data_IF_644323426122
#
_entry.id   IF_644323426122
#
_cell.length_a   1.000
_cell.length_b   1.000
_cell.length_c   1.000
_cell.angle_alpha   90.00
_cell.angle_beta   90.00
_cell.angle_gamma   90.00
#
_symmetry.space_group_name_H-M   'P 1'
#
loop_
_entity.id
_entity.type
_entity.pdbx_description
1 polymer ?
#
# COMPACT_ATOMS: atom_id res chain seq x y z
N UNK A 1 -12.13 -11.36 -8.86
CA UNK A 1 -10.39 -10.92 -9.47
C UNK A 1 -10.61 -12.90 -9.38
N UNK A 2 -9.82 -13.47 -10.72
CA UNK A 2 -9.11 -14.35 -10.63
C UNK A 2 -7.98 -14.91 -9.37
N UNK A 3 -7.72 -13.97 -8.36
CA UNK A 3 -6.79 -14.73 -7.51
C UNK A 3 -7.45 -14.45 -6.56
N UNK A 4 -8.70 -14.29 -6.33
CA UNK A 4 -9.48 -14.46 -5.17
C UNK A 4 -10.21 -15.92 -5.41
N UNK A 5 -10.07 -16.56 -6.44
CA UNK A 5 -11.03 -17.86 -6.49
C UNK A 5 -10.75 -18.81 -5.30
N UNK A 6 -9.51 -19.02 -5.36
CA UNK A 6 -9.50 -19.87 -4.35
C UNK A 6 -10.09 -19.94 -2.51
N UNK A 7 -10.06 -18.40 -2.32
CA UNK A 7 -10.94 -17.94 -1.39
C UNK A 7 -12.36 -18.07 -1.46
N UNK A 8 -12.88 -17.47 -2.18
CA UNK A 8 -14.30 -17.61 -2.99
C UNK A 8 -14.96 -18.97 -2.98
N UNK A 9 -14.30 -19.94 -3.41
CA UNK A 9 -14.46 -21.16 -3.32
C UNK A 9 -14.52 -21.91 -2.02
N UNK A 10 -13.68 -21.72 -1.06
CA UNK A 10 -13.93 -22.27 0.15
C UNK A 10 -14.73 -21.54 0.69
N UNK A 11 -14.84 -20.30 1.14
CA UNK A 11 -15.65 -19.21 1.82
C UNK A 11 -17.32 -19.05 1.60
N UNK A 12 -17.17 -19.11 0.14
CA UNK A 12 -18.66 -19.02 -0.72
C UNK A 12 -18.90 -17.88 -0.81
N UNK A 13 -19.91 -17.29 -1.31
CA UNK A 13 -20.69 -16.16 -1.62
C UNK A 13 -21.43 -15.64 -1.09
N UNK A 14 -21.85 -14.40 0.07
CA UNK A 14 -23.06 -14.08 1.01
C UNK A 14 -24.04 -14.34 0.06
N UNK A 15 -25.37 -14.50 0.67
CA UNK A 15 -26.28 -14.34 0.09
C UNK A 15 -27.74 -14.39 0.74
N UNK A 16 -28.29 -13.77 1.62
CA UNK A 16 -29.95 -14.42 1.61
C UNK A 16 -30.54 -15.30 1.62
N UNK A 17 -30.28 -15.56 -0.16
CA UNK A 17 -31.68 -16.71 -0.96
C UNK A 17 -30.24 -17.34 -1.01
N UNK A 18 -30.34 -18.88 -0.52
CA UNK A 18 -30.63 -20.13 -1.24
C UNK A 18 -30.67 -20.35 -2.31
N UNK A 19 -29.43 -20.07 -3.53
CA UNK A 19 -29.62 -20.46 -4.76
C UNK A 19 -28.98 -21.50 -5.56
N UNK A 20 -29.81 -22.40 -6.14
CA UNK A 20 -28.99 -23.75 -6.39
C UNK A 20 -28.03 -22.95 -7.49
N UNK A 21 -26.94 -23.89 -7.97
CA UNK A 21 -26.43 -23.77 -8.74
C UNK A 21 -26.62 -24.47 -10.30
N UNK A 22 -27.57 -24.20 -11.15
CA UNK A 22 -28.33 -24.80 -12.19
C UNK A 22 -26.69 -25.50 -13.48
N UNK A 23 -25.43 -24.90 -13.59
CA UNK A 23 -24.44 -25.37 -13.79
C UNK A 23 -24.18 -26.96 -13.16
N UNK A 24 -24.34 -26.75 -11.80
CA UNK A 24 -23.92 -28.05 -11.30
C UNK A 24 -25.03 -29.23 -11.03
N UNK A 25 -26.09 -28.29 -11.07
CA UNK A 25 -27.30 -29.82 -11.43
C UNK A 25 -27.42 -30.06 -13.27
N UNK A 26 -26.94 -29.15 -14.18
CA UNK A 26 -26.89 -29.50 -15.50
C UNK A 26 -25.56 -30.13 -15.63
N UNK A 27 -24.92 -30.79 -14.70
CA UNK A 27 -23.29 -31.04 -14.93
C UNK A 27 -22.40 -30.25 -16.15
N UNK A 28 -22.67 -28.96 -16.13
CA UNK A 28 -21.81 -28.25 -17.07
C UNK A 28 -20.54 -27.86 -16.60
N UNK A 29 -19.31 -28.02 -17.16
CA UNK A 29 -18.03 -27.95 -16.48
C UNK A 29 -18.25 -26.71 -15.94
N UNK A 30 -17.53 -26.05 -14.61
CA UNK A 30 -17.40 -24.69 -14.53
C UNK A 30 -16.24 -24.55 -13.28
N UNK A 31 -15.41 -23.76 -13.58
CA UNK A 31 -14.26 -23.06 -12.81
C UNK A 31 -14.87 -22.67 -11.71
N UNK A 32 -16.30 -22.14 -11.59
CA UNK A 32 -16.15 -21.71 -10.23
C UNK A 32 -17.38 -22.58 -9.46
N UNK A 33 -16.74 -23.00 -8.32
CA UNK A 33 -17.07 -23.89 -7.20
C UNK A 33 -17.96 -23.40 -5.78
N UNK A 34 -17.64 -22.19 -6.05
CA UNK A 34 -18.52 -21.47 -5.01
C UNK A 34 -19.63 -21.40 -4.52
N UNK A 35 -20.65 -21.89 -3.49
CA UNK A 35 -21.86 -21.54 -3.06
C UNK A 35 -22.44 -20.10 -2.46
N UNK A 36 -23.76 -20.01 -2.73
CA UNK A 36 -24.28 -18.54 -2.37
C UNK A 36 -25.17 -19.44 -1.03
N UNK A 37 -24.89 -18.68 0.20
CA UNK A 37 -25.42 -18.92 1.56
C UNK A 37 -25.49 -17.92 2.33
N UNK A 38 -26.18 -17.46 3.35
CA UNK A 38 -26.14 -16.65 4.62
C UNK A 38 -24.79 -16.75 5.27
N UNK A 39 -23.62 -17.52 5.16
CA UNK A 39 -22.83 -17.93 6.16
C UNK A 39 -21.58 -17.91 4.90
N UNK A 40 -21.67 -17.13 3.66
CA UNK A 40 -20.65 -16.81 2.29
C UNK A 40 -20.06 -15.94 3.11
N UNK A 41 -18.86 -15.84 2.85
CA UNK A 41 -17.93 -14.19 3.22
C UNK A 41 -17.48 -13.56 2.40
N UNK A 42 -17.86 -13.83 1.43
CA UNK A 42 -17.56 -13.08 -0.15
C UNK A 42 -18.70 -12.38 -0.21
N UNK A 43 -18.93 -10.63 -0.64
CA UNK A 43 -19.94 -9.80 -1.19
C UNK A 43 -19.39 -9.65 -2.33
N UNK A 44 -20.02 -9.99 -3.40
CA UNK A 44 -20.18 -9.24 -5.38
C UNK A 44 -20.88 -8.18 -5.07
N UNK A 45 -20.39 -6.59 -5.28
CA UNK A 45 -20.70 -5.65 -5.55
C UNK A 45 -20.76 -5.39 -6.72
N UNK A 46 -19.85 -6.12 -7.79
CA UNK A 46 -19.83 -5.52 -9.12
C UNK A 46 -18.63 -4.28 -9.00
N UNK A 47 -18.99 -3.49 -10.56
CA UNK A 47 -17.83 -2.51 -10.75
C UNK A 47 -18.78 -1.02 -9.99
N UNK A 48 -18.46 -1.36 -9.07
CA UNK A 48 -19.50 0.09 -8.05
C UNK A 48 -18.97 0.55 -6.73
N UNK A 49 -17.57 1.61 -7.26
CA UNK A 49 -16.84 2.07 -5.87
C UNK A 49 -17.43 2.61 -4.98
N UNK A 50 -18.34 3.69 -4.95
CA UNK A 50 -18.86 4.12 -3.97
C UNK A 50 -20.12 2.84 -2.98
N UNK A 51 -20.53 1.87 -3.85
CA UNK A 51 -20.87 1.17 -2.73
C UNK A 51 -20.24 0.23 -2.48
N UNK A 52 -19.25 -0.12 -2.62
CA UNK A 52 -18.11 -0.57 -1.93
C UNK A 52 -17.65 0.07 -0.75
N UNK A 53 -17.86 1.48 -1.13
CA UNK A 53 -17.44 2.16 0.46
C UNK A 53 -18.08 2.43 1.43
N UNK A 54 -19.05 2.38 0.77
CA UNK A 54 -20.76 2.77 1.65
C UNK A 54 -21.00 1.24 2.68
N UNK A 55 -20.66 0.04 1.75
CA UNK A 55 -20.93 -1.64 2.33
C UNK A 55 -19.24 -1.62 3.75
N UNK A 56 -18.27 -0.79 3.13
CA UNK A 56 -17.02 -1.21 3.96
C UNK A 56 -17.32 -0.34 5.48
N UNK A 57 -17.81 0.81 5.36
CA UNK A 57 -18.32 1.63 6.40
C UNK A 57 -19.04 1.19 7.30
N UNK A 58 -20.35 0.33 6.89
CA UNK A 58 -21.52 -0.42 7.27
C UNK A 58 -20.79 -1.39 8.22
N UNK A 59 -20.08 -2.11 7.77
CA UNK A 59 -19.46 -3.53 8.10
C UNK A 59 -18.18 -3.38 8.98
N UNK A 60 -17.52 -1.83 9.12
CA UNK A 60 -16.36 -1.66 9.68
C UNK A 60 -17.20 -0.84 11.07
N UNK A 61 -18.02 -0.54 11.03
CA UNK A 61 -18.95 -0.26 12.45
C UNK A 61 -19.66 -1.33 12.95
N UNK A 62 -19.53 -2.76 12.36
CA UNK A 62 -20.23 -3.89 13.35
C UNK A 62 -20.09 -3.61 14.75
N UNK A 63 -18.55 -3.16 15.14
CA UNK A 63 -18.48 -3.23 16.06
C UNK A 63 -18.92 -2.56 17.31
N UNK A 64 -19.13 -1.75 17.24
CA UNK A 64 -20.01 0.09 17.76
C UNK A 64 -21.60 -0.45 17.99
N UNK A 65 -21.74 -0.70 16.92
CA UNK A 65 -23.46 -0.60 16.77
C UNK A 65 -24.10 -2.48 16.97
N UNK A 66 -23.29 -3.07 17.06
CA UNK A 66 -23.74 -4.41 16.86
C UNK A 66 -22.95 -5.30 18.11
N UNK A 67 -21.72 -4.64 18.36
CA UNK A 67 -20.59 -5.35 19.46
C UNK A 67 -20.15 -6.15 19.25
N UNK A 68 -20.17 -6.97 17.77
CA UNK A 68 -19.32 -8.05 17.39
C UNK A 68 -18.09 -6.94 16.22
N UNK A 69 -17.76 -6.75 16.04
CA UNK A 69 -16.15 -6.51 14.74
C UNK A 69 -16.14 -7.65 13.97
N UNK A 70 -16.49 -6.81 12.69
CA UNK A 70 -16.04 -7.64 11.73
C UNK A 70 -15.00 -7.02 11.11
N UNK A 71 -14.19 -7.93 10.22
CA UNK A 71 -12.66 -7.14 10.33
C UNK A 71 -13.05 -7.19 8.00
N UNK A 72 -13.64 -6.65 7.86
CA UNK A 72 -13.82 -6.04 6.29
C UNK A 72 -12.84 -5.94 5.48
N UNK A 73 -12.76 -6.71 4.45
CA UNK A 73 -11.31 -6.30 3.39
C UNK A 73 -12.19 -5.86 1.72
N UNK A 74 -11.79 -4.81 1.40
CA UNK A 74 -12.80 -3.98 0.18
C UNK A 74 -11.26 -4.52 -0.63
N UNK A 75 -12.03 -5.26 -2.40
CA UNK A 75 -10.86 -4.68 -3.42
C UNK A 75 -11.64 -4.12 -4.18
N UNK A 76 -10.47 -3.17 -4.92
CA UNK A 76 -11.10 -2.62 -6.35
C UNK A 76 -9.66 -2.28 -6.97
N UNK A 77 -10.00 -2.12 -8.22
CA UNK A 77 -8.68 -1.19 -9.20
C UNK A 77 -7.89 0.23 -8.51
N UNK A 78 -7.03 0.47 -8.57
CA UNK A 78 -6.04 1.80 -7.99
C UNK A 78 -7.07 2.74 -8.46
N UNK A 79 -7.01 2.93 -9.89
CA UNK A 79 -7.53 4.33 -10.42
C UNK A 79 -8.77 4.52 -9.81
N UNK A 80 -9.76 3.63 -9.51
CA UNK A 80 -10.68 3.74 -9.22
C UNK A 80 -11.89 4.63 -7.83
N UNK A 81 -10.47 4.16 -6.95
CA UNK A 81 -10.36 4.61 -5.49
C UNK A 81 -11.45 6.12 -5.87
N UNK A 82 -10.79 7.21 -6.91
CA UNK A 82 -11.23 8.37 -7.11
C UNK A 82 -12.94 8.33 -7.31
N UNK A 83 -13.38 7.29 -7.55
CA UNK A 83 -14.89 7.47 -8.03
C UNK A 83 -15.81 7.28 -6.93
N UNK A 84 -14.93 7.04 -5.39
CA UNK A 84 -15.77 7.08 -4.52
C UNK A 84 -15.27 7.34 -3.38
N UNK A 85 -14.27 8.91 -3.54
CA UNK A 85 -13.87 9.65 -2.26
C UNK A 85 -14.89 9.85 -1.24
N UNK A 86 -15.90 10.71 -1.83
CA UNK A 86 -16.90 11.14 -0.93
C UNK A 86 -16.88 10.11 0.09
N UNK A 87 -17.65 8.98 -0.35
CA UNK A 87 -17.84 7.55 0.30
C UNK A 87 -16.80 7.19 1.47
N UNK A 88 -16.05 7.05 1.08
CA UNK A 88 -14.16 6.52 1.76
C UNK A 88 -14.13 7.82 2.50
N UNK A 89 -14.16 9.09 2.76
CA UNK A 89 -14.29 10.01 3.15
C UNK A 89 -15.20 10.10 4.62
N UNK A 90 -16.24 9.95 4.14
CA UNK A 90 -17.27 9.66 5.66
C UNK A 90 -17.45 8.63 6.30
N UNK A 91 -16.84 7.41 5.59
CA UNK A 91 -16.31 5.93 6.13
C UNK A 91 -15.11 6.38 6.81
N UNK A 92 -14.39 7.06 6.99
CA UNK A 92 -13.11 7.06 8.05
C UNK A 92 -13.78 8.48 8.65
N UNK A 93 -14.27 9.38 8.45
CA UNK A 93 -14.69 10.25 9.63
C UNK A 93 -15.89 9.55 10.55
N UNK A 94 -16.61 8.34 10.30
CA UNK A 94 -17.30 7.65 10.89
C UNK A 94 -16.16 6.60 11.90
N UNK A 95 -14.98 6.88 11.65
CA UNK A 95 -14.28 5.59 12.52
C UNK A 95 -14.70 4.01 11.91
N UNK A 96 -15.26 3.88 10.72
CA UNK A 96 -15.37 2.70 10.19
C UNK A 96 -14.24 2.18 10.21
N UNK A 97 -13.82 0.65 10.08
CA UNK A 97 -12.54 0.15 10.53
C UNK A 97 -12.18 -1.16 9.67
N UNK A 98 -11.46 -0.44 7.98
CA UNK A 98 -11.62 -1.75 7.20
C UNK A 98 -10.26 -1.40 6.39
N UNK A 99 -9.70 -2.95 5.34
CA UNK A 99 -8.70 -2.79 4.79
C UNK A 99 -9.13 -2.98 3.28
N UNK A 100 -8.55 -1.67 2.73
CA UNK A 100 -8.70 -1.54 1.33
C UNK A 100 -7.58 -1.77 0.54
N UNK A 101 -7.74 -2.24 0.21
CA UNK A 101 -6.88 -3.18 -0.84
C UNK A 101 -6.87 -2.78 -2.50
N UNK A 102 -6.18 -2.13 -2.84
CA UNK A 102 -6.49 -1.37 -4.64
C UNK A 102 -5.11 -1.99 -5.31
N UNK A 103 -5.78 -2.49 -6.12
CA UNK A 103 -4.75 -3.74 -7.13
C UNK A 103 -5.85 -4.26 -8.08
N UNK A 104 -4.83 -4.37 -9.55
CA UNK A 104 -3.95 -3.87 -9.29
C UNK A 104 -3.90 -2.38 -9.35
N UNK A 105 -2.15 -2.03 -9.43
CA UNK A 105 -2.17 -0.01 -9.89
C UNK A 105 -0.95 0.04 -10.28
N UNK A 106 -0.51 1.12 -10.84
CA UNK A 106 0.30 1.93 -11.15
C UNK A 106 0.61 0.85 -12.73
N UNK A 107 1.81 1.14 -12.59
CA UNK A 107 2.32 0.62 -13.56
C UNK A 107 1.84 -0.96 -14.10
N UNK A 108 1.41 -1.85 -13.74
CA UNK A 108 0.81 -3.08 -14.10
C UNK A 108 -0.61 -2.59 -14.80
N UNK A 109 -1.10 -1.65 -15.13
CA UNK A 109 -2.43 -1.29 -15.65
C UNK A 109 -1.79 -0.27 -17.25
N UNK A 110 -0.28 -0.35 -17.51
CA UNK A 110 0.01 0.34 -18.71
C UNK A 110 -0.94 -0.52 -19.74
N UNK A 111 -0.89 -1.53 -20.18
CA UNK A 111 -1.59 -2.30 -21.27
C UNK A 111 -2.98 -1.45 -21.61
N UNK A 112 -3.81 -1.17 -20.25
CA UNK A 112 -5.10 -0.90 -20.28
C UNK A 112 -5.52 0.49 -20.94
N UNK A 113 -3.42 1.44 -20.81
CA UNK A 113 -3.77 2.80 -21.23
C UNK A 113 -3.40 4.17 -19.91
N UNK A 114 -2.77 5.06 -19.85
CA UNK A 114 -2.53 5.88 -19.29
C UNK A 114 -3.91 6.44 -18.48
N UNK A 115 -5.33 6.47 -18.89
CA UNK A 115 -6.24 6.33 -17.56
C UNK A 115 -6.17 6.26 -16.74
N UNK A 116 -5.51 4.39 -16.31
CA UNK A 116 -5.34 3.65 -15.90
C UNK A 116 -4.11 3.45 -14.83
N UNK A 117 -3.64 4.17 -14.86
CA UNK A 117 -2.03 4.03 -14.22
C UNK A 117 -2.25 5.03 -12.87
N UNK A 118 -3.27 5.07 -12.86
CA UNK A 118 -3.28 5.86 -10.79
C UNK A 118 -2.16 6.51 -10.83
N UNK A 119 -2.21 7.78 -11.12
CA UNK A 119 -0.77 8.65 -10.85
C UNK A 119 -0.76 9.75 -9.08
N UNK A 120 -1.97 9.93 -9.07
CA UNK A 120 -2.26 10.51 -7.75
C UNK A 120 -2.88 9.71 -6.82
N UNK A 121 -2.60 8.20 -6.75
CA UNK A 121 -3.69 7.93 -5.71
C UNK A 121 -2.63 7.54 -4.52
N UNK A 122 -0.77 7.60 -4.44
CA UNK A 122 -0.36 7.82 -3.24
C UNK A 122 -0.88 8.67 -2.72
N UNK A 123 -1.05 10.01 -2.93
CA UNK A 123 -1.47 11.20 -2.43
C UNK A 123 -2.87 11.31 -1.76
N UNK A 124 -3.86 10.22 -2.18
CA UNK A 124 -4.83 10.13 -1.30
C UNK A 124 -4.59 9.57 -0.27
N UNK A 125 -3.99 8.49 -0.17
CA UNK A 125 -3.49 7.66 0.83
C UNK A 125 -3.11 8.54 2.13
N UNK A 126 -2.14 9.81 1.47
CA UNK A 126 -1.15 10.32 2.55
C UNK A 126 -2.20 11.41 3.22
N UNK A 127 -3.64 12.18 2.32
CA UNK A 127 -4.31 12.72 2.65
C UNK A 127 -5.26 13.13 3.25
N UNK A 128 -5.84 11.31 3.56
CA UNK A 128 -7.04 11.05 3.90
C UNK A 128 -6.90 10.85 5.51
N UNK A 129 -7.43 11.18 6.49
CA UNK A 129 -7.22 11.06 7.81
C UNK A 129 -8.20 9.87 7.74
N UNK A 130 -7.81 8.92 9.40
CA UNK A 130 -8.61 7.92 9.29
C UNK A 130 -7.92 6.85 8.60
N UNK A 131 -7.18 7.06 8.28
CA UNK A 131 -6.60 5.75 6.74
C UNK A 131 -4.76 5.75 7.18
N UNK A 132 -4.58 4.61 7.39
CA UNK A 132 -2.82 4.78 7.14
C UNK A 132 -2.63 3.62 5.94
N UNK A 133 -1.41 4.40 4.94
CA UNK A 133 -1.32 4.21 3.24
C UNK A 133 -0.18 3.67 3.76
N UNK A 134 -0.10 2.08 2.74
CA UNK A 134 1.19 1.07 2.61
C UNK A 134 1.38 0.64 1.26
N UNK A 135 2.56 1.19 0.59
CA UNK A 135 3.10 0.59 -0.72
C UNK A 135 3.87 -0.24 -0.73
N UNK A 136 4.05 -1.77 -0.14
CA UNK A 136 4.61 -2.49 -0.17
C UNK A 136 5.43 -3.31 -1.28
N UNK A 137 6.71 -3.02 -1.48
CA UNK A 137 7.51 -3.72 -2.88
C UNK A 137 7.26 -5.28 -2.80
N UNK A 138 7.87 -5.77 -1.66
CA UNK A 138 7.70 -7.85 -1.72
C UNK A 138 6.31 -8.49 -0.64
N UNK A 139 6.16 -9.24 -1.17
CA UNK A 139 5.43 -9.87 -0.44
C UNK A 139 5.03 -10.52 1.26
N UNK A 140 6.49 -10.39 1.41
CA UNK A 140 6.86 -10.73 3.00
C UNK A 140 6.81 -9.63 3.62
N UNK A 141 6.79 -8.47 3.12
CA UNK A 141 6.22 -7.23 3.38
C UNK A 141 5.03 -6.50 3.65
N UNK A 142 4.37 -7.50 2.31
CA UNK A 142 2.84 -7.20 2.67
C UNK A 142 2.17 -8.40 3.56
N UNK A 143 2.84 -9.42 3.99
CA UNK A 143 2.45 -10.13 4.99
C UNK A 143 2.64 -9.41 6.51
N UNK A 144 3.72 -8.78 6.78
CA UNK A 144 3.51 -8.34 8.16
C UNK A 144 2.61 -6.81 7.71
N UNK A 145 2.54 -6.92 6.60
CA UNK A 145 1.59 -5.45 7.24
C UNK A 145 0.10 -5.25 7.14
N UNK A 146 -0.49 -6.57 6.42
CA UNK A 146 -1.89 -7.47 6.42
C UNK A 146 -1.71 -7.52 8.13
N UNK A 147 -0.91 -8.96 8.57
CA UNK A 147 -0.83 -9.23 9.81
C UNK A 147 -1.28 -7.86 11.12
N UNK A 148 -0.46 -7.02 10.91
CA UNK A 148 -0.55 -5.92 12.01
C UNK A 148 -2.09 -4.72 11.35
N UNK A 149 -2.46 -5.16 10.32
CA UNK A 149 -3.19 -4.17 9.90
C UNK A 149 -4.72 -5.07 10.71
N UNK A 150 -4.98 -5.97 10.58
CA UNK A 150 -5.87 -7.16 11.44
C UNK A 150 -6.06 -6.89 12.57
N UNK A 151 -4.58 -6.50 13.24
CA UNK A 151 -4.34 -5.84 15.01
C UNK A 151 -4.96 -5.13 15.01
N UNK A 152 -4.27 -4.19 14.18
CA UNK A 152 -4.36 -2.70 14.27
C UNK A 152 -6.54 -2.33 14.38
N UNK A 153 -7.28 -3.01 13.16
CA UNK A 153 -8.40 -2.35 12.85
C UNK A 153 -9.19 -3.28 14.52
N UNK A 154 -8.07 -3.82 15.15
CA UNK A 154 -9.23 -4.48 16.82
C UNK A 154 -8.96 -3.09 17.92
N UNK A 155 -7.60 -2.64 17.32
CA UNK A 155 -6.90 -2.05 18.56
C UNK A 155 -8.12 -0.72 19.10
N UNK A 156 -8.22 -0.35 20.04
CA UNK A 156 -8.85 1.20 20.95
C UNK A 156 -8.29 2.11 19.87
N UNK A 157 -7.46 2.44 19.17
CA UNK A 157 -6.96 3.71 18.36
C UNK A 157 -6.61 3.35 17.47
N UNK A 158 -7.89 1.96 16.83
CA UNK A 158 -6.94 1.63 15.55
C UNK A 158 -7.97 2.34 14.53
N UNK A 159 -8.02 2.13 13.65
CA UNK A 159 -8.53 2.82 12.39
C UNK A 159 -8.51 1.79 11.31
N UNK A 160 -8.76 2.41 9.84
CA UNK A 160 -8.73 1.82 8.51
C UNK A 160 -7.00 1.47 7.96
N UNK A 161 -6.80 0.95 6.95
CA UNK A 161 -5.58 0.55 6.02
C UNK A 161 -6.01 0.62 4.84
N UNK A 162 -5.23 1.38 3.94
CA UNK A 162 -4.95 0.88 2.77
C UNK A 162 -3.87 0.66 2.39
N UNK A 163 -3.95 -0.96 1.31
CA UNK A 163 -2.90 -1.40 0.49
C UNK A 163 -3.02 -0.72 -1.16
N UNK A 164 -2.03 -0.50 -1.42
CA UNK A 164 -1.80 0.04 -2.89
C UNK A 164 -0.87 -1.19 -3.37
N UNK A 165 -1.23 -2.01 -4.43
CA UNK A 165 -0.47 -3.15 -4.51
C UNK A 165 -0.22 -3.61 -5.95
N UNK A 166 0.74 -3.64 -6.72
CA UNK A 166 0.95 -4.22 -8.13
C UNK A 166 1.25 -5.55 -8.24
N UNK A 167 0.42 -5.93 -8.75
CA UNK A 167 0.44 -7.30 -9.98
C UNK A 167 1.82 -7.61 -10.75
N UNK A 168 2.81 -6.41 -10.99
CA UNK A 168 4.15 -6.87 -11.53
C UNK A 168 4.71 -7.92 -10.59
N UNK A 169 5.22 -8.78 -11.20
CA UNK A 169 6.22 -9.86 -10.83
C UNK A 169 7.78 -9.83 -10.90
N UNK A 170 8.19 -9.34 -9.67
CA UNK A 170 9.22 -9.17 -8.91
C UNK A 170 10.06 -10.61 -8.52
N UNK A 171 11.37 -10.06 -8.33
CA UNK A 171 12.02 -11.54 -7.64
C UNK A 171 12.10 -11.02 -5.89
N UNK A 172 11.50 -12.22 -5.59
CA UNK A 172 11.41 -11.88 -3.71
C UNK A 172 12.91 -11.77 -3.70
N UNK A 173 13.09 -11.06 -2.27
CA UNK A 173 14.30 -11.26 -1.38
C UNK A 173 14.50 -12.29 -0.84
N UNK A 174 15.78 -12.63 -0.69
CA UNK A 174 16.17 -14.02 0.54
C UNK A 174 16.63 -13.76 1.50
N UNK A 175 15.49 -13.55 2.28
CA UNK A 175 16.14 -12.67 3.43
C UNK A 175 15.17 -13.23 4.87
N UNK A 176 15.46 -13.36 6.06
CA UNK A 176 14.46 -13.72 6.98
C UNK A 176 14.35 -12.46 8.07
N UNK A 177 12.70 -12.74 8.26
CA UNK A 177 12.44 -11.03 8.66
C UNK A 177 12.28 -11.19 10.16
N UNK A 178 13.37 -10.07 10.46
CA UNK A 178 12.99 -10.49 11.65
C UNK A 178 12.63 -9.24 12.45
N UNK A 179 12.41 -9.11 14.05
CA UNK A 179 11.60 -8.33 15.09
C UNK A 179 11.92 -6.89 14.40
N UNK A 180 13.22 -6.25 13.85
CA UNK A 180 13.69 -5.15 13.56
C UNK A 180 12.98 -4.92 12.56
N UNK A 181 13.27 -5.43 11.33
CA UNK A 181 12.54 -5.46 10.21
C UNK A 181 10.90 -5.19 10.01
N UNK A 182 10.35 -6.29 10.78
CA UNK A 182 9.01 -5.78 10.64
C UNK A 182 9.06 -4.48 11.37
N UNK A 183 9.51 -3.88 12.36
CA UNK A 183 9.35 -3.21 13.01
C UNK A 183 9.32 -1.64 12.24
N UNK A 184 10.39 -1.78 11.10
CA UNK A 184 10.95 -0.35 10.60
C UNK A 184 10.20 -0.64 9.18
N UNK A 185 9.71 -1.62 8.23
CA UNK A 185 8.95 -2.07 7.52
C UNK A 185 7.28 -1.62 8.44
N UNK A 186 6.29 -1.97 9.55
CA UNK A 186 5.43 -1.12 10.00
C UNK A 186 5.65 0.73 10.62
N UNK A 187 6.80 0.77 10.58
CA UNK A 187 7.18 2.35 10.82
C UNK A 187 7.47 3.30 9.30
N UNK A 188 6.84 2.55 8.26
CA UNK A 188 7.14 3.00 7.23
C UNK A 188 8.47 2.92 6.21
N UNK A 189 9.81 2.19 6.49
CA UNK A 189 10.78 2.29 5.93
C UNK A 189 12.20 1.60 6.99
N UNK A 190 12.89 0.82 5.86
CA UNK A 190 13.97 0.55 6.14
C UNK A 190 15.32 0.19 5.10
N UNK A 191 16.42 0.18 5.14
CA UNK A 191 17.55 0.22 4.54
C UNK A 191 17.75 -1.40 3.88
N UNK A 192 17.17 -1.23 2.58
CA UNK A 192 17.58 -2.41 1.96
C UNK A 192 18.89 -2.65 1.93
N UNK A 193 19.71 -1.89 1.80
CA UNK A 193 20.93 -1.80 1.17
C UNK A 193 21.54 -0.71 2.72
N UNK A 194 22.02 -1.29 3.19
CA UNK A 194 22.76 0.20 4.34
C UNK A 194 23.68 0.96 3.86
N UNK A 195 23.65 2.43 4.03
CA UNK A 195 24.60 3.05 3.28
C UNK A 195 26.05 2.89 4.23
N UNK A 196 27.27 3.19 3.80
CA UNK A 196 28.08 2.98 4.45
C UNK A 196 28.28 4.75 4.93
N UNK A 197 28.53 4.99 5.98
CA UNK A 197 28.75 6.48 7.10
C UNK A 197 29.30 7.05 5.82
N UNK A 198 29.35 8.52 6.18
CA UNK A 198 29.31 9.74 5.26
C UNK A 198 29.40 9.41 3.54
N UNK A 199 28.16 8.64 3.33
CA UNK A 199 27.86 8.35 1.83
C UNK A 199 26.99 9.97 1.38
N UNK A 200 27.68 10.39 -0.28
CA UNK A 200 27.12 11.57 -1.00
C UNK A 200 25.80 11.11 -1.62
N UNK A 201 25.31 10.46 -1.58
CA UNK A 201 23.96 10.05 -2.04
C UNK A 201 23.04 8.27 -1.88
N UNK A 202 22.24 8.52 -1.40
CA UNK A 202 20.90 7.58 -1.53
C UNK A 202 20.34 7.14 -2.26
N UNK A 203 19.97 6.60 -2.64
CA UNK A 203 18.68 5.99 -4.25
C UNK A 203 17.09 5.33 -2.48
N UNK A 204 16.08 6.23 -2.97
CA UNK A 204 14.62 5.94 -1.94
C UNK A 204 13.89 5.39 -2.75
N UNK A 205 12.97 4.49 -2.45
CA UNK A 205 11.79 4.21 -3.71
C UNK A 205 11.00 3.58 -2.46
N UNK A 206 9.50 3.41 -3.53
CA UNK A 206 8.40 2.64 -3.22
C UNK A 206 7.53 1.93 -3.97
N UNK A 207 6.96 0.27 -3.36
CA UNK A 207 6.46 -0.34 -4.20
C UNK A 207 7.34 -1.04 -5.06
N UNK A 208 6.21 -0.87 -6.69
CA UNK A 208 7.15 -2.33 -7.91
C UNK A 208 8.28 -1.67 -8.24
N UNK A 209 8.68 -0.84 -8.27
CA UNK A 209 10.31 0.13 -8.65
C UNK A 209 10.93 -0.32 -8.12
N UNK A 210 11.23 -1.39 -8.03
CA UNK A 210 12.35 -2.18 -7.27
C UNK A 210 13.43 -2.78 -8.51
N UNK A 211 13.28 -3.63 -9.67
CA UNK A 211 13.65 -4.14 -10.51
C UNK A 211 14.82 -2.65 -10.98
N UNK A 212 14.14 -1.63 -11.99
CA UNK A 212 14.42 -0.42 -12.05
C UNK A 212 16.10 -0.16 -11.04
N UNK A 213 15.07 0.01 -9.77
CA UNK A 213 15.91 0.73 -9.39
C UNK A 213 17.63 0.03 -8.44
N UNK A 214 16.74 -1.46 -8.40
CA UNK A 214 18.56 -2.34 -8.51
C UNK A 214 19.41 -2.38 -9.51
N UNK A 215 18.72 -1.82 -10.63
CA UNK A 215 19.91 -2.37 -11.69
C UNK A 215 20.58 -0.73 -12.00
N UNK A 216 20.19 0.57 -11.61
CA UNK A 216 20.59 1.85 -11.02
C UNK A 216 21.69 1.86 -10.40
N UNK A 217 21.06 1.33 -8.86
CA UNK A 217 22.11 0.92 -8.06
C UNK A 217 23.05 0.46 -8.22
N UNK A 218 23.32 -0.86 -8.98
CA UNK A 218 24.12 -1.99 -9.41
C UNK A 218 25.58 -1.09 -10.13
N UNK A 219 24.51 0.00 -11.21
CA UNK A 219 25.34 0.52 -12.17
C UNK A 219 26.50 1.70 -11.71
N UNK A 220 25.51 2.04 -10.04
CA UNK A 220 26.73 3.11 -9.77
C UNK A 220 27.47 2.66 -8.35
N UNK A 221 27.26 1.71 -7.64
CA UNK A 221 27.99 1.15 -6.74
C UNK A 221 29.39 1.26 -6.77
N UNK A 222 30.11 1.24 -7.85
CA UNK A 222 31.47 1.37 -7.89
C UNK A 222 31.84 2.78 -7.99
N UNK A 223 31.24 3.53 -8.85
CA UNK A 223 31.25 4.75 -8.92
C UNK A 223 31.34 5.81 -7.50
N UNK A 224 30.01 5.31 -6.78
CA UNK A 224 30.02 5.61 -5.29
C UNK A 224 29.84 5.12 -4.65
N UNK A 225 31.21 4.57 -3.88
CA UNK A 225 31.34 3.60 -2.57
C UNK A 225 30.57 3.96 -1.40
N UNK A 226 29.72 3.21 -1.22
CA UNK A 226 28.66 3.45 0.28
C UNK A 226 27.37 3.40 0.00
N UNK A 227 27.01 3.73 -1.66
CA UNK A 227 25.69 4.41 -1.64
C UNK A 227 24.71 3.08 -0.91
N UNK A 228 23.70 3.72 -0.69
CA UNK A 228 22.52 3.24 -0.01
C UNK A 228 21.46 2.83 -0.11
N UNK A 229 20.51 1.77 -0.15
CA UNK A 229 19.25 1.84 -1.23
C UNK A 229 17.99 1.81 -0.05
N UNK A 230 17.74 3.07 0.19
CA UNK A 230 16.13 2.69 1.26
C UNK A 230 15.00 2.40 0.65
N UNK A 231 14.17 1.47 1.36
CA UNK A 231 12.51 1.17 0.89
C UNK A 231 11.67 1.85 1.51
N UNK A 232 11.06 2.30 1.24
CA UNK A 232 9.49 2.86 1.68
C UNK A 232 8.27 2.37 1.53
N UNK A 233 7.89 1.66 2.54
CA UNK A 233 6.72 1.05 2.76
C UNK A 233 5.25 1.72 3.09
N UNK A 234 5.78 2.94 3.48
CA UNK A 234 4.91 3.68 4.10
C UNK A 234 5.38 5.14 4.07
N UNK A 235 4.70 6.13 3.12
CA UNK A 235 5.51 7.84 2.99
C UNK A 235 4.21 8.56 3.59
N UNK A 236 3.01 7.74 3.50
CA UNK A 236 2.07 8.09 5.03
C UNK A 236 2.38 8.37 6.01
N UNK A 237 2.80 7.54 7.31
CA UNK A 237 3.24 7.29 8.38
C UNK A 237 4.72 7.91 8.62
N UNK A 238 5.38 8.06 7.76
CA UNK A 238 6.88 8.76 7.83
C UNK A 238 6.53 10.11 7.55
N UNK A 239 5.45 10.72 7.07
CA UNK A 239 5.53 12.20 6.86
C UNK A 239 4.55 12.43 8.23
N UNK A 240 3.62 11.85 8.62
CA UNK A 240 2.64 12.32 9.79
C UNK A 240 3.91 12.22 10.96
N UNK A 241 4.66 11.16 11.23
CA UNK A 241 5.55 11.13 12.30
C UNK A 241 6.39 12.59 12.32
N UNK A 242 6.96 12.56 11.28
CA UNK A 242 7.81 13.43 10.50
C UNK A 242 7.12 15.19 11.61
N UNK A 243 6.00 15.32 10.87
CA UNK A 243 5.26 16.60 11.15
C UNK A 243 5.31 16.27 12.32
N UNK A 244 4.48 15.83 13.32
CA UNK A 244 4.93 15.82 14.67
C UNK A 244 6.19 15.75 15.59
N UNK A 245 6.96 15.79 14.94
CA UNK A 245 8.39 15.67 15.35
C UNK A 245 8.76 17.24 15.95
N UNK A 246 8.16 17.70 14.57
CA UNK A 246 8.63 19.23 14.28
C UNK A 246 8.10 20.16 15.83
N UNK A 247 6.87 19.33 16.67
CA UNK A 247 6.50 20.46 17.65
C UNK A 247 6.93 19.62 18.86
N UNK A 248 7.47 18.53 18.67
CA UNK A 248 8.47 17.84 19.64
C UNK A 248 9.12 18.76 20.62
N UNK A 249 9.42 18.42 21.82
CA UNK A 249 10.92 18.50 22.37
C UNK A 249 12.21 18.47 21.65
N UNK A 250 13.57 19.44 22.28
CA UNK A 250 14.34 18.83 21.69
C UNK A 250 15.10 17.97 22.63
N UNK A 251 14.34 17.15 23.40
CA UNK A 251 15.19 15.77 23.97
C UNK A 251 14.62 14.57 23.39
N UNK A 252 13.68 15.18 22.72
CA UNK A 252 13.08 13.81 22.12
C UNK A 252 13.78 13.31 20.84
N UNK A 253 13.76 11.60 20.78
CA UNK A 253 14.16 11.14 19.54
C UNK A 253 13.65 11.72 18.07
N UNK A 254 14.44 11.72 17.46
CA UNK A 254 14.30 12.10 16.19
C UNK A 254 12.95 11.24 15.35
N UNK A 255 12.44 11.56 14.53
CA UNK A 255 11.63 10.85 13.43
C UNK A 255 12.12 9.35 12.69
N UNK A 256 11.61 8.80 12.57
CA UNK A 256 12.04 7.53 12.00
C UNK A 256 12.77 7.75 10.64
N UNK A 257 12.33 8.45 9.88
CA UNK A 257 13.04 9.03 8.31
C UNK A 257 14.39 9.49 8.90
N UNK A 258 14.06 10.76 9.63
CA UNK A 258 15.46 11.40 9.81
C UNK A 258 16.57 10.50 10.70
N UNK A 259 16.06 9.63 11.26
CA UNK A 259 16.98 8.84 11.99
C UNK A 259 17.54 8.09 10.91
N UNK A 260 17.04 7.42 10.20
CA UNK A 260 17.12 6.18 8.86
C UNK A 260 18.74 7.14 8.05
N UNK A 261 18.29 8.69 7.70
CA UNK A 261 18.81 9.15 6.98
C UNK A 261 19.80 10.24 7.65
N UNK A 262 20.17 10.50 9.14
CA UNK A 262 21.40 10.45 9.52
C UNK A 262 22.67 9.77 9.35
N UNK A 263 22.81 8.79 8.60
CA UNK A 263 23.77 7.92 8.28
C UNK A 263 24.59 8.32 6.95
N UNK A 264 23.56 9.55 6.36
CA UNK A 264 24.38 9.86 5.00
C UNK A 264 25.19 11.40 5.31
N UNK A 265 26.19 11.50 4.68
CA UNK A 265 26.32 13.21 4.27
C UNK A 265 25.76 14.31 4.58
N UNK A 266 25.97 15.20 5.71
CA UNK A 266 25.08 16.56 5.73
C UNK A 266 24.44 17.10 4.08
N UNK A 267 25.67 17.21 3.60
CA UNK A 267 25.12 17.37 1.86
C UNK A 267 24.57 16.47 1.05
N UNK A 268 24.73 15.19 1.23
CA UNK A 268 24.31 14.32 0.69
C UNK A 268 22.96 14.22 -0.52
N UNK A 269 22.91 14.18 -1.40
CA UNK A 269 21.68 14.04 -2.62
C UNK A 269 21.12 12.86 -2.29
N UNK A 270 19.73 12.83 -2.51
CA UNK A 270 18.41 11.94 -2.30
C UNK A 270 17.87 11.98 -3.87
N UNK A 271 17.86 10.47 -4.12
CA UNK A 271 17.02 10.42 -5.64
C UNK A 271 16.00 9.64 -5.01
N UNK A 272 14.41 10.01 -5.35
CA UNK A 272 13.65 9.53 -4.94
C UNK A 272 12.89 8.51 -6.37
N UNK A 273 12.27 7.67 -6.18
CA UNK A 273 11.62 6.45 -7.31
C UNK A 273 10.40 6.04 -6.90
N UNK A 274 9.43 6.22 -7.71
CA UNK A 274 7.91 5.47 -7.22
C UNK A 274 7.17 5.81 -8.88
N UNK A 275 6.76 4.82 -8.43
CA UNK A 275 5.38 4.45 -9.58
C UNK A 275 3.86 5.14 -9.30
N UNK A 276 4.44 6.27 -9.03
CA UNK A 276 3.11 7.65 -8.46
C UNK A 276 3.86 9.19 -8.94
N UNK A 277 3.18 9.90 -8.16
CA UNK A 277 3.50 11.31 -8.35
C UNK A 277 4.32 11.52 -7.38
N UNK A 278 5.28 12.13 -8.07
CA UNK A 278 6.70 12.68 -6.96
C UNK A 278 6.48 13.24 -5.46
N UNK A 279 5.23 14.11 -5.52
CA UNK A 279 4.92 14.44 -4.47
C UNK A 279 5.03 14.29 -3.16
N UNK A 280 5.00 12.96 -3.38
CA UNK A 280 4.13 11.65 -2.51
C UNK A 280 5.76 11.15 -1.46
N UNK A 281 6.85 11.55 -2.20
CA UNK A 281 8.22 11.80 -1.92
C UNK A 281 9.09 12.81 -1.61
N UNK A 282 8.57 13.74 -2.20
CA UNK A 282 9.45 15.09 -2.40
C UNK A 282 9.84 15.68 -0.91
N UNK A 283 8.92 15.47 -0.28
CA UNK A 283 8.72 16.00 1.35
C UNK A 283 10.01 15.87 2.11
N UNK A 284 10.87 14.22 1.79
CA UNK A 284 12.14 14.25 2.51
C UNK A 284 13.08 15.22 2.66
N UNK A 285 13.06 15.84 1.07
CA UNK A 285 13.87 17.06 1.13
C UNK A 285 13.91 18.00 1.98
N UNK A 286 12.91 18.20 2.71
CA UNK A 286 12.85 19.31 4.48
C UNK A 286 12.85 18.70 5.43
N UNK A 287 12.11 17.41 5.34
CA UNK A 287 12.56 16.46 6.77
C UNK A 287 14.31 16.21 7.00
N UNK A 288 14.62 15.83 6.11
CA UNK A 288 16.48 15.74 5.95
C UNK A 288 17.01 17.08 5.79
N UNK A 289 16.32 18.08 5.58
CA UNK A 289 17.62 19.49 4.88
C UNK A 289 18.29 19.18 3.41
N UNK A 290 18.13 18.32 3.11
CA UNK A 290 18.92 17.72 1.84
C UNK A 290 17.98 18.29 0.37
N UNK A 291 18.94 18.24 -0.01
CA UNK A 291 18.29 18.02 -1.66
C UNK A 291 17.86 16.60 -2.61
N UNK A 292 16.59 16.63 -2.79
CA UNK A 292 16.25 15.27 -4.15
C UNK A 292 15.50 16.07 -4.65
N UNK A 293 15.96 15.12 -5.70
CA UNK A 293 15.67 14.41 -6.95
C UNK A 293 14.66 13.59 -7.13
N UNK A 294 13.11 13.98 -7.57
CA UNK A 294 12.10 12.93 -7.64
C UNK A 294 11.66 12.71 -8.44
N UNK A 295 11.95 11.43 -8.52
CA UNK A 295 11.49 10.53 -10.03
C UNK A 295 9.93 9.98 -9.71
N UNK A 296 9.89 10.38 -10.53
CA UNK A 296 7.66 9.61 -10.99
C UNK A 296 6.51 10.44 -11.82
N UNK A 297 6.11 10.14 -12.10
CA UNK A 297 4.95 10.42 -13.16
C UNK A 297 3.97 11.86 -12.92
N UNK A 298 4.37 12.24 -13.71
CA UNK A 298 3.55 13.70 -13.46
C UNK A 298 2.66 13.68 -15.12
N UNK A 299 2.36 13.16 -16.18
CA UNK A 299 1.85 12.92 -17.39
C UNK A 299 1.37 12.00 -16.85
N UNK A 300 0.19 11.83 -18.09
CA UNK A 300 -0.55 10.56 -18.09
C UNK A 300 0.39 9.80 -19.11
N UNK A 301 0.54 8.80 -18.88
CA UNK A 301 1.10 7.54 -19.75
C UNK A 301 0.54 6.86 -21.15
N UNK A 302 1.31 5.91 -22.20
CA UNK A 302 0.24 5.51 -22.76
C UNK A 302 0.34 4.15 -22.61
N UNK A 303 -0.51 3.59 -23.75
CA UNK A 303 -0.69 1.87 -23.50
C UNK A 303 0.34 1.66 -24.23
N UNK A 304 0.49 0.48 -23.48
CA UNK A 304 2.10 -0.38 -23.81
C UNK A 304 1.69 -1.54 -22.78
N UNK A 305 2.95 -2.77 -23.36
CA UNK A 305 3.57 -3.41 -22.76
C UNK A 305 4.23 -3.36 -21.81
N UNK A 306 4.63 -3.44 -20.78
CA UNK A 306 5.76 -3.49 -19.68
C UNK A 306 6.88 -4.10 -20.69
N UNK A 307 8.11 -3.83 -20.67
CA UNK A 307 9.22 -3.83 -20.91
C UNK A 307 10.07 -5.51 -20.40
#
# INVERSE_FOLDING_TARGET
STNLGPWVNQRGVFSLDVRNDVFRDEKVASAQKWLRHGGGQHMELGIAESNLFTMLAALGLSGPIFGTRLLPVGTLYDPFIARGLDALNYACYQDARFMLVATPAGITLAPEGGAHQSVSTPLIGMGQPGLISFEPAYADELATIMKWGFEYMQADDGGSVYLRLSTRMINQPDRVMTTELEKDILKGAYWAIEPKNNTPLAIIYTGPVVPEVLDAFNALKEDIPGLGLLSITSSDQLYHEWQKSLTNSTNDPPSHIVSLLSKLEKNAAIITVQDGHPASLSWIGAASRRKVYSLGLTEFGQSGNLP
#
